data_IF_378920090402
#
_entry.id   IF_378920090402
#
_cell.length_a   1.000
_cell.length_b   1.000
_cell.length_c   1.000
_cell.angle_alpha   90.00
_cell.angle_beta   90.00
_cell.angle_gamma   90.00
#
_symmetry.space_group_name_H-M   'P 1'
#
loop_
_entity.id
_entity.type
_entity.pdbx_description
1 polymer ?
#
# COMPACT_ATOMS: atom_id res chain seq x y z
N UNK A 1 -22.53 4.66 -7.00
CA UNK A 1 -22.37 3.46 -7.37
C UNK A 1 -21.38 2.57 -6.37
N UNK A 2 -21.74 1.83 -5.45
CA UNK A 2 -21.36 1.29 -4.68
C UNK A 2 -19.85 0.29 -5.17
N UNK A 3 -18.59 1.26 -5.31
CA UNK A 3 -17.43 0.72 -5.49
C UNK A 3 -17.33 -0.69 -4.78
N UNK A 4 -17.52 -1.74 -5.21
CA UNK A 4 -17.50 -3.07 -4.38
C UNK A 4 -16.38 -3.59 -4.39
N UNK A 5 -15.17 -3.06 -4.89
CA UNK A 5 -13.87 -3.77 -4.86
C UNK A 5 -12.79 -3.09 -4.17
N UNK A 6 -12.18 -3.84 -2.89
CA UNK A 6 -10.94 -2.95 -2.30
C UNK A 6 -10.03 -3.83 -3.34
N UNK A 7 -8.86 -2.94 -3.23
CA UNK A 7 -7.26 -3.64 -3.62
C UNK A 7 -6.26 -3.77 -2.51
N UNK A 8 -5.44 -4.66 -2.31
CA UNK A 8 -4.49 -5.23 -1.46
C UNK A 8 -3.27 -4.87 -2.05
N UNK A 9 -2.80 -3.28 -1.81
CA UNK A 9 -1.44 -3.39 -2.29
C UNK A 9 -0.28 -3.13 -1.43
N UNK A 10 0.52 -4.44 -2.13
CA UNK A 10 1.98 -4.35 -1.46
C UNK A 10 3.14 -3.31 -2.16
N UNK A 11 3.58 -2.90 -0.91
CA UNK A 11 4.64 -1.97 -1.33
C UNK A 11 6.31 -2.46 -0.89
N UNK A 12 7.24 -1.80 -1.40
CA UNK A 12 8.48 -1.27 -1.09
C UNK A 12 9.17 -0.20 -0.79
N UNK A 13 9.14 0.52 0.65
CA UNK A 13 9.76 1.51 0.57
C UNK A 13 10.91 1.40 1.13
N UNK A 14 11.96 2.07 0.20
CA UNK A 14 13.16 2.64 0.72
C UNK A 14 13.52 3.76 1.58
N UNK A 15 13.99 3.27 2.46
CA UNK A 15 14.38 4.74 3.42
C UNK A 15 15.84 5.09 3.56
N UNK A 16 16.51 6.31 3.58
CA UNK A 16 17.59 6.87 4.17
C UNK A 16 17.93 6.18 6.02
N UNK A 17 18.78 5.50 6.01
CA UNK A 17 19.46 5.81 7.43
C UNK A 17 20.27 6.97 7.76
N UNK A 18 19.88 7.86 8.88
CA UNK A 18 20.64 9.25 8.86
C UNK A 18 21.54 8.89 9.80
N UNK A 19 22.67 9.57 10.49
CA UNK A 19 23.77 10.17 11.30
C UNK A 19 23.89 11.28 11.03
N UNK A 20 24.16 11.91 12.39
CA UNK A 20 24.32 13.72 11.82
C UNK A 20 23.77 14.19 10.92
N UNK A 21 22.35 13.89 10.67
CA UNK A 21 22.00 14.47 9.14
C UNK A 21 22.72 14.56 7.53
N UNK A 22 23.82 13.16 7.91
CA UNK A 22 23.96 12.54 6.46
C UNK A 22 23.73 11.10 6.41
N UNK A 23 23.33 10.63 5.42
CA UNK A 23 22.83 9.51 5.05
C UNK A 23 24.04 8.11 4.85
N UNK A 24 24.08 7.71 6.04
CA UNK A 24 25.27 6.34 5.71
C UNK A 24 24.54 5.16 5.82
N UNK A 25 23.49 4.66 5.00
CA UNK A 25 22.78 3.43 4.70
C UNK A 25 21.59 3.87 3.88
N UNK A 26 20.70 2.60 3.69
CA UNK A 26 19.35 2.55 3.78
C UNK A 26 19.50 0.98 4.20
N UNK A 27 17.18 1.49 4.41
CA UNK A 27 16.71 0.46 4.60
C UNK A 27 15.52 0.01 4.17
N UNK A 28 15.06 -1.31 3.43
CA UNK A 28 13.89 -1.57 2.65
C UNK A 28 12.55 -2.63 3.98
N UNK A 29 12.15 -1.57 3.66
CA UNK A 29 10.06 -1.93 4.39
C UNK A 29 9.09 -2.43 3.83
N UNK A 30 8.71 -3.81 3.70
CA UNK A 30 7.70 -3.88 3.23
C UNK A 30 6.42 -3.90 3.87
N UNK A 31 5.35 -3.13 3.17
CA UNK A 31 4.20 -2.70 3.32
C UNK A 31 3.30 -3.35 2.56
N UNK A 32 2.23 -3.19 3.29
CA UNK A 32 0.55 -3.68 2.57
C UNK A 32 -0.16 -2.44 2.99
N UNK A 33 -1.28 -2.26 2.06
CA UNK A 33 -2.16 -1.17 2.18
C UNK A 33 -3.64 -1.37 1.45
N UNK A 34 -4.43 -1.01 2.08
CA UNK A 34 -5.53 -1.17 1.33
C UNK A 34 -6.36 0.09 0.44
N UNK A 35 -6.67 0.04 -0.61
CA UNK A 35 -6.84 0.91 -1.14
C UNK A 35 -8.50 0.85 -1.96
N UNK A 36 -8.96 1.75 -2.37
CA UNK A 36 -10.67 1.58 -2.97
C UNK A 36 -10.21 1.48 -4.90
N UNK A 37 -8.99 1.93 -5.19
CA UNK A 37 -8.66 2.36 -6.94
C UNK A 37 -7.60 1.25 -6.99
N UNK A 38 -7.69 0.77 -8.33
CA UNK A 38 -6.00 0.18 -8.86
C UNK A 38 -5.41 0.93 -9.71
N UNK A 39 -5.78 2.10 -9.88
CA UNK A 39 -5.12 3.53 -10.94
C UNK A 39 -4.08 3.86 -10.09
N UNK A 40 -2.66 3.25 -11.11
CA UNK A 40 -1.57 3.50 -10.51
C UNK A 40 -0.95 4.81 -9.80
N UNK A 41 -1.43 6.03 -10.24
CA UNK A 41 -1.57 7.30 -10.32
C UNK A 41 -1.88 7.85 -8.71
N UNK A 42 -3.61 7.39 -8.60
CA UNK A 42 -3.87 7.50 -7.48
C UNK A 42 -3.07 6.73 -6.48
N UNK A 43 -2.88 5.50 -6.75
CA UNK A 43 -2.30 4.66 -5.99
C UNK A 43 -0.57 5.74 -5.18
N UNK A 44 0.16 5.91 -6.25
CA UNK A 44 0.93 6.33 -5.97
C UNK A 44 0.87 7.78 -5.05
N UNK A 45 0.14 8.65 -5.50
CA UNK A 45 -0.50 10.01 -4.59
C UNK A 45 -1.17 9.40 -3.46
N UNK A 46 -1.16 8.61 -3.06
CA UNK A 46 -2.26 8.15 -1.66
C UNK A 46 -0.97 7.90 -0.96
N UNK A 47 0.23 6.53 -1.43
CA UNK A 47 1.06 5.79 -0.92
C UNK A 47 2.50 7.09 -0.45
N UNK A 48 2.58 8.13 -1.37
CA UNK A 48 3.29 8.79 -1.01
C UNK A 48 3.35 10.48 -0.14
N UNK A 49 1.44 10.37 0.30
CA UNK A 49 0.67 10.92 0.99
C UNK A 49 1.08 10.11 2.52
N UNK A 50 1.04 8.52 2.72
CA UNK A 50 0.86 8.44 3.57
C UNK A 50 2.25 7.90 4.23
N UNK A 51 3.27 7.39 3.51
CA UNK A 51 4.83 7.59 3.89
C UNK A 51 5.37 8.52 3.39
N UNK A 52 5.21 9.81 3.50
CA UNK A 52 6.43 11.48 3.13
C UNK A 52 6.82 10.93 4.01
N UNK A 53 8.26 11.38 4.28
CA UNK A 53 9.21 11.34 5.06
C UNK A 53 10.78 12.01 4.15
N UNK A 54 11.53 12.59 4.89
CA UNK A 54 12.52 13.38 4.55
C UNK A 54 13.70 12.00 4.45
N UNK A 55 13.30 10.98 4.94
CA UNK A 55 14.01 9.71 4.68
C UNK A 55 13.58 9.08 3.81
N UNK A 56 12.47 9.02 2.77
CA UNK A 56 11.80 8.58 1.59
C UNK A 56 13.07 8.54 0.73
N UNK A 57 13.58 7.79 0.05
CA UNK A 57 14.29 7.61 -1.06
C UNK A 57 14.15 6.86 -2.16
N UNK A 58 12.60 5.95 -1.59
CA UNK A 58 12.03 5.23 -3.30
C UNK A 58 10.58 4.53 -2.48
N UNK A 59 9.59 4.49 -3.42
CA UNK A 59 8.64 3.87 -3.32
C UNK A 59 8.57 3.30 -4.23
N UNK A 60 8.20 1.72 -4.12
CA UNK A 60 7.71 0.82 -5.32
C UNK A 60 6.90 0.33 -5.25
N UNK A 61 5.38 0.00 -6.05
CA UNK A 61 4.23 -0.82 -5.70
C UNK A 61 4.78 -2.16 -6.44
N UNK A 62 4.76 -3.45 -5.94
CA UNK A 62 5.50 -4.79 -6.13
C UNK A 62 3.99 -5.51 -6.22
N UNK A 63 3.23 -5.34 -6.23
CA UNK A 63 1.43 -6.20 -6.48
C UNK A 63 0.50 -5.38 -5.93
N UNK A 64 -0.69 -5.20 -7.13
CA UNK A 64 -2.06 -4.73 -6.97
C UNK A 64 -2.77 -6.01 -6.91
N UNK A 65 -3.75 -6.33 -5.53
CA UNK A 65 -4.53 -7.10 -6.02
C UNK A 65 -5.94 -6.92 -5.43
N UNK A 66 -6.59 -7.62 -6.54
CA UNK A 66 -8.17 -6.85 -5.92
C UNK A 66 -8.50 -8.26 -4.44
N UNK A 67 -9.43 -7.37 -3.76
CA UNK A 67 -10.24 -8.08 -2.40
C UNK A 67 -11.31 -8.33 -2.30
N UNK A 68 -12.04 -9.19 -1.87
CA UNK A 68 -13.55 -9.09 -1.58
C UNK A 68 -13.75 -7.97 -0.64
N UNK A 69 -14.99 -6.98 -0.77
CA UNK A 69 -15.54 -6.09 -0.14
C UNK A 69 -16.02 -6.85 1.18
N UNK A 70 -15.56 -6.58 2.46
CA UNK A 70 -16.09 -7.50 3.67
C UNK A 70 -17.63 -8.01 3.92
N UNK A 71 -18.29 -7.41 3.14
CA UNK A 71 -19.89 -7.00 3.13
C UNK A 71 -20.50 -8.37 2.60
N UNK A 72 -19.47 -9.33 1.46
CA UNK A 72 -20.16 -10.60 0.53
C UNK A 72 -19.13 -11.81 1.56
N UNK A 73 -18.47 -12.29 2.53
CA UNK A 73 -18.35 -13.15 3.33
C UNK A 73 -19.33 -13.88 3.77
N UNK A 74 -20.23 -13.23 4.28
CA UNK A 74 -21.45 -13.74 5.31
C UNK A 74 -22.45 -14.59 4.56
N UNK A 75 -22.27 -14.94 3.19
CA UNK A 75 -23.21 -15.11 2.74
C UNK A 75 -23.27 -16.67 1.89
N UNK A 76 -21.97 -17.39 2.20
CA UNK A 76 -21.45 -18.18 1.87
C UNK A 76 -22.07 -19.90 2.93
N UNK A 77 -22.92 -19.78 3.72
CA UNK A 77 -22.25 -20.45 4.94
C UNK A 77 -23.87 -21.15 4.52
N UNK A 78 -25.29 -20.60 4.58
CA UNK A 78 -26.50 -20.75 4.60
C UNK A 78 -27.22 -21.11 3.69
N UNK A 79 -26.15 -22.11 2.84
CA UNK A 79 -26.60 -22.80 1.66
C UNK A 79 -26.15 -24.60 1.69
N UNK A 80 -26.36 -25.11 2.69
CA UNK A 80 -25.75 -26.48 3.32
C UNK A 80 -27.16 -27.08 3.96
#
# INVERSE_FOLDING_TARGET
MKNTLEYMVCCRLTLAQLECGQVVGTSQHKQQVRSTTAELSELFADLYEQFRSPQLLGLQITSISPQPAPEFAGHAELLQ
#
